data_IF_510936679657
#
_entry.id   IF_510936679657
#
_cell.length_a   1.000
_cell.length_b   1.000
_cell.length_c   1.000
_cell.angle_alpha   90.00
_cell.angle_beta   90.00
_cell.angle_gamma   90.00
#
_symmetry.space_group_name_H-M   'P 1'
#
loop_
_entity.id
_entity.type
_entity.pdbx_description
1 polymer ?
#
# COMPACT_ATOMS: atom_id res chain seq x y z
N UNK A 1 2.24 13.86 21.93
CA UNK A 1 3.42 13.48 21.54
C UNK A 1 2.87 13.23 19.77
N UNK A 2 3.39 13.99 18.71
CA UNK A 2 3.36 13.83 17.39
C UNK A 2 4.79 12.57 16.79
N UNK A 3 4.04 11.36 16.20
CA UNK A 3 4.34 11.02 15.38
C UNK A 3 4.61 11.25 13.79
N UNK A 4 5.58 10.66 13.08
CA UNK A 4 5.80 11.19 11.64
C UNK A 4 5.53 9.92 10.67
N UNK A 5 4.35 10.51 9.88
CA UNK A 5 4.00 9.22 9.18
C UNK A 5 3.89 9.21 7.56
N UNK A 6 4.43 8.47 7.19
CA UNK A 6 4.89 8.67 5.26
C UNK A 6 3.33 7.45 4.82
N UNK A 7 3.07 7.84 3.93
CA UNK A 7 2.07 6.97 2.88
C UNK A 7 2.38 6.93 1.47
N UNK A 8 2.63 5.77 0.93
CA UNK A 8 3.69 5.49 -0.43
C UNK A 8 3.18 4.85 -1.05
N UNK A 9 2.74 5.40 -2.31
CA UNK A 9 2.13 4.23 -3.69
C UNK A 9 1.43 5.12 -4.78
N UNK A 10 0.63 3.99 -5.18
CA UNK A 10 0.17 4.56 -6.71
C UNK A 10 -1.15 5.13 -6.37
N UNK A 11 -1.97 5.33 -7.23
CA UNK A 11 -3.46 6.97 -7.10
C UNK A 11 -4.32 6.37 -6.04
N UNK A 12 -4.89 5.16 -5.73
CA UNK A 12 -5.43 4.84 -4.38
C UNK A 12 -5.10 4.87 -3.39
N UNK A 13 -3.46 6.14 -2.67
CA UNK A 13 -3.37 6.44 -1.92
C UNK A 13 -3.80 7.78 -1.92
N UNK A 14 -4.65 8.04 -0.95
CA UNK A 14 -5.20 9.20 -0.68
C UNK A 14 -4.30 10.66 -0.96
N UNK A 15 -4.87 11.46 -1.71
CA UNK A 15 -4.47 12.82 -1.92
C UNK A 15 -3.91 13.88 -0.67
N UNK A 16 -4.94 14.00 0.49
CA UNK A 16 -5.11 14.47 1.23
C UNK A 16 -5.39 13.52 2.53
N UNK A 17 -4.73 14.01 3.67
CA UNK A 17 -5.24 12.87 5.06
C UNK A 17 -4.32 13.22 5.84
N UNK A 18 -5.17 13.65 6.79
CA UNK A 18 -5.17 14.64 8.14
C UNK A 18 -5.49 13.17 9.58
N UNK A 19 -4.55 13.29 10.02
CA UNK A 19 -4.38 12.49 11.71
C UNK A 19 -4.05 13.80 13.06
N UNK A 20 -5.07 13.73 13.97
CA UNK A 20 -4.52 13.95 14.90
C UNK A 20 -3.27 13.46 15.37
N UNK A 21 -2.79 15.22 15.91
CA UNK A 21 -0.47 14.54 16.90
C UNK A 21 -0.30 13.78 15.53
N UNK A 22 -0.05 13.68 14.63
CA UNK A 22 0.38 13.01 13.56
C UNK A 22 1.06 14.01 12.25
N UNK A 23 1.86 13.95 11.65
CA UNK A 23 2.89 14.39 10.57
C UNK A 23 2.90 13.86 9.92
N UNK A 24 1.67 13.56 8.54
CA UNK A 24 1.73 12.66 7.40
C UNK A 24 2.45 13.07 6.28
N UNK A 25 3.29 12.71 5.89
CA UNK A 25 3.81 12.37 4.22
C UNK A 25 3.14 12.07 3.06
N UNK A 26 2.85 12.05 2.26
CA UNK A 26 2.15 11.32 0.97
C UNK A 26 3.16 11.38 -0.53
N UNK A 27 3.79 10.35 -0.57
CA UNK A 27 4.64 9.93 -1.54
C UNK A 27 4.21 9.58 -2.39
N UNK A 28 3.17 9.62 -3.18
CA UNK A 28 1.94 9.22 -4.53
C UNK A 28 2.52 9.70 -6.05
N UNK A 29 2.08 8.62 -6.81
CA UNK A 29 2.44 8.60 -8.52
C UNK A 29 1.08 7.96 -8.94
N UNK A 30 0.18 8.83 -9.78
CA UNK A 30 -0.97 8.27 -10.54
C UNK A 30 0.17 7.31 -11.62
N UNK A 31 -0.93 5.98 -11.31
CA UNK A 31 0.14 4.64 -12.20
C UNK A 31 0.78 3.73 -11.72
N UNK A 32 1.49 4.59 -10.80
CA UNK A 32 2.91 3.96 -10.28
C UNK A 32 2.83 1.96 -9.99
N UNK A 33 3.88 1.89 -10.68
CA UNK A 33 4.61 0.69 -10.30
C UNK A 33 5.58 0.28 -9.78
N UNK A 34 6.38 -0.71 -9.61
CA UNK A 34 7.70 -1.19 -8.32
C UNK A 34 8.69 -0.30 -9.05
N UNK A 35 9.09 -0.19 -10.63
CA UNK A 35 10.52 0.57 -10.89
C UNK A 35 10.19 1.65 -10.54
N UNK A 36 8.96 2.46 -10.55
CA UNK A 36 9.02 3.95 -9.80
C UNK A 36 9.36 4.37 -8.66
N UNK A 37 9.77 3.84 -7.45
CA UNK A 37 10.61 3.68 -6.58
C UNK A 37 11.54 4.47 -6.62
N UNK A 38 12.12 4.05 -7.64
CA UNK A 38 13.79 4.70 -8.11
C UNK A 38 13.88 6.00 -8.34
N UNK A 39 12.43 6.81 -8.99
CA UNK A 39 12.16 7.70 -9.23
C UNK A 39 11.57 8.84 -8.15
N UNK A 40 11.35 10.12 -8.40
CA UNK A 40 10.79 11.25 -7.56
C UNK A 40 9.33 11.26 -8.17
N UNK A 41 8.24 11.19 -7.56
CA UNK A 41 8.65 11.45 -5.86
C UNK A 41 8.44 10.12 -5.30
N UNK A 42 8.48 8.83 -5.45
CA UNK A 42 8.45 8.10 -4.47
C UNK A 42 10.05 7.76 -3.95
N UNK A 43 11.11 7.93 -4.54
CA UNK A 43 12.54 7.85 -4.14
C UNK A 43 12.55 8.95 -2.79
N UNK A 44 11.70 10.27 -3.15
CA UNK A 44 12.25 11.23 -2.17
C UNK A 44 11.84 10.90 -0.70
N UNK A 45 10.97 9.42 -0.28
CA UNK A 45 10.64 9.22 0.99
C UNK A 45 12.59 8.74 1.57
N UNK A 46 12.97 8.42 0.81
CA UNK A 46 14.44 7.74 1.38
C UNK A 46 15.13 8.51 2.25
N UNK A 47 15.09 10.21 1.48
CA UNK A 47 15.56 11.57 2.00
C UNK A 47 15.46 11.86 3.91
N UNK A 48 14.65 10.71 4.32
CA UNK A 48 13.88 11.53 5.78
C UNK A 48 13.69 10.41 6.65
N UNK A 49 12.89 10.65 7.76
CA UNK A 49 13.00 9.10 8.79
C UNK A 49 11.84 9.28 9.39
N UNK A 50 11.06 7.88 9.49
CA UNK A 50 9.39 8.08 9.57
C UNK A 50 9.33 7.10 11.14
N UNK A 51 7.95 7.25 12.22
CA UNK A 51 8.09 6.36 12.77
C UNK A 51 6.96 5.12 12.31
N UNK A 52 6.25 5.52 11.08
CA UNK A 52 5.11 4.58 10.47
C UNK A 52 5.66 4.91 9.19
N UNK A 53 5.58 3.80 8.06
CA UNK A 53 5.61 4.06 6.75
C UNK A 53 4.70 2.67 5.98
N UNK A 54 3.33 3.01 5.83
CA UNK A 54 2.77 2.45 4.32
C UNK A 54 3.14 2.58 3.24
N UNK A 55 2.97 1.00 2.56
CA UNK A 55 3.48 0.96 1.17
C UNK A 55 2.52 0.79 0.59
N UNK A 56 1.69 1.13 -0.40
CA UNK A 56 0.65 0.78 -1.18
C UNK A 56 0.79 0.79 -3.07
N UNK A 57 0.99 -0.70 -2.98
CA UNK A 57 1.92 -0.25 -4.68
C UNK A 57 2.02 -2.04 -5.22
N UNK A 58 2.42 -2.24 -6.31
CA UNK A 58 2.24 -3.58 -6.90
C UNK A 58 0.80 -3.87 -7.99
N UNK A 59 -0.23 -2.97 -7.24
CA UNK A 59 -1.53 -3.23 -8.42
C UNK A 59 -1.45 -3.24 -9.78
N UNK A 60 -0.40 -2.28 -10.12
CA UNK A 60 -0.07 -1.15 -11.32
C UNK A 60 1.16 -2.26 -12.43
N UNK A 61 1.42 -3.21 -11.82
CA UNK A 61 2.01 -4.49 -12.33
C UNK A 61 1.72 -5.40 -12.51
N UNK A 62 0.31 -5.98 -11.97
CA UNK A 62 -0.31 -6.75 -12.93
C UNK A 62 -0.73 -6.47 -13.79
N UNK A 63 -0.09 -7.11 -15.03
CA UNK A 63 -0.80 -6.69 -16.32
C UNK A 63 -1.05 -7.97 -17.51
N UNK A 64 -1.68 -7.79 -18.56
CA UNK A 64 -1.38 -8.95 -19.20
C UNK A 64 -0.20 -9.78 -19.77
N UNK A 65 0.99 -8.89 -20.40
CA UNK A 65 1.95 -9.64 -20.13
C UNK A 65 2.95 -9.79 -18.78
N UNK A 66 2.21 -9.94 -17.67
CA UNK A 66 2.62 -10.68 -16.45
C UNK A 66 2.77 -12.31 -16.21
N UNK A 67 3.76 -12.65 -16.95
CA UNK A 67 3.96 -14.36 -17.23
C UNK A 67 4.13 -14.91 -15.88
N UNK A 68 5.23 -14.24 -15.05
CA UNK A 68 5.51 -15.15 -13.37
C UNK A 68 5.72 -13.66 -12.61
N UNK A 69 4.82 -13.75 -11.01
CA UNK A 69 4.86 -13.48 -10.16
C UNK A 69 5.98 -12.75 -9.51
N UNK A 70 7.09 -13.83 -10.04
CA UNK A 70 8.12 -13.78 -8.58
C UNK A 70 9.10 -12.20 -9.30
N UNK A 71 9.13 -11.70 -10.32
CA UNK A 71 9.95 -10.34 -10.62
C UNK A 71 9.08 -9.37 -9.43
N UNK A 72 7.29 -9.25 -9.81
CA UNK A 72 6.95 -8.28 -8.65
C UNK A 72 6.62 -8.95 -6.67
N UNK A 73 6.84 -9.58 -6.74
CA UNK A 73 7.06 -10.13 -5.40
C UNK A 73 8.88 -9.73 -4.80
N UNK A 74 9.79 -9.92 -5.56
CA UNK A 74 11.04 -9.75 -5.36
C UNK A 74 11.04 -8.29 -5.19
N UNK A 75 9.95 -7.34 -6.00
CA UNK A 75 10.87 -5.90 -6.36
C UNK A 75 10.20 -4.95 -4.41
N UNK A 76 8.53 -5.55 -4.55
CA UNK A 76 7.84 -5.26 -3.50
C UNK A 76 8.98 -5.87 -2.29
N UNK A 77 9.47 -6.87 -1.60
CA UNK A 77 10.42 -7.02 -0.69
C UNK A 77 11.62 -6.49 -0.54
N UNK A 78 12.32 -6.44 -2.07
CA UNK A 78 12.98 -5.21 -1.76
C UNK A 78 12.86 -3.33 -0.97
N UNK A 79 11.72 -2.87 -1.22
CA UNK A 79 11.30 -1.85 -1.03
C UNK A 79 10.76 -1.73 0.15
N UNK A 80 10.04 -2.84 0.94
CA UNK A 80 9.95 -3.13 2.13
C UNK A 80 11.17 -2.85 3.20
N UNK A 81 12.16 -4.19 2.50
CA UNK A 81 13.39 -4.00 3.38
C UNK A 81 14.09 -2.33 3.45
N UNK A 82 14.38 -1.94 2.43
CA UNK A 82 14.81 -0.50 1.77
C UNK A 82 13.66 0.74 2.95
N UNK A 83 12.50 0.61 3.32
CA UNK A 83 11.42 1.46 4.02
C UNK A 83 11.68 0.55 5.38
N UNK A 84 12.41 -0.44 5.73
CA UNK A 84 12.72 -1.08 7.25
C UNK A 84 13.75 0.11 7.88
N UNK A 85 14.84 0.32 6.74
CA UNK A 85 15.89 1.58 7.25
C UNK A 85 16.03 2.60 7.64
N UNK A 86 14.79 3.28 7.13
CA UNK A 86 14.18 4.57 6.94
C UNK A 86 12.78 5.02 8.58
N UNK A 87 12.47 3.71 8.96
CA UNK A 87 11.26 3.68 9.22
C UNK A 87 11.47 2.72 10.58
N UNK A 88 10.88 3.38 11.86
CA UNK A 88 10.65 2.41 12.97
C UNK A 88 9.23 1.14 12.56
N UNK A 89 8.67 1.68 11.75
CA UNK A 89 7.55 0.30 11.74
C UNK A 89 6.85 0.51 10.14
N UNK A 90 7.09 -0.41 9.60
CA UNK A 90 6.20 -0.55 8.08
C UNK A 90 5.26 -1.80 8.28
N UNK A 91 4.31 -0.69 7.44
CA UNK A 91 2.57 -1.76 7.09
C UNK A 91 2.89 -1.78 5.75
N UNK A 92 2.59 -3.01 4.55
CA UNK A 92 2.30 -3.07 3.62
C UNK A 92 0.88 -3.50 3.57
N UNK A 93 0.05 -2.66 2.63
CA UNK A 93 -1.15 -2.42 2.11
C UNK A 93 -1.58 -3.47 1.08
N UNK A 94 -2.32 -4.42 1.55
CA UNK A 94 -2.32 -5.80 0.36
C UNK A 94 -3.19 -5.00 -0.62
N UNK A 95 -2.42 -5.85 -1.96
CA UNK A 95 -2.55 -5.55 -3.47
C UNK A 95 -4.17 -5.19 -3.49
N UNK A 96 -4.46 -4.40 -3.48
CA UNK A 96 -6.46 -4.20 -3.77
C UNK A 96 -7.14 -4.95 -5.09
N UNK A 97 -8.44 -5.66 -4.94
CA UNK A 97 -9.19 -6.15 -5.74
C UNK A 97 -9.52 -4.94 -7.34
N UNK A 98 -9.43 -5.69 -8.29
CA UNK A 98 -9.65 -4.74 -9.45
C UNK A 98 -10.99 -5.73 -10.14
N UNK A 99 -12.01 -4.93 -11.10
CA UNK A 99 -12.81 -5.92 -11.86
C UNK A 99 -12.67 -4.40 -13.08
N UNK A 100 -11.91 -5.03 -13.89
CA UNK A 100 -11.56 -4.17 -14.91
C UNK A 100 -13.04 -4.58 -15.96
N UNK A 101 -13.15 -3.68 -17.09
CA UNK A 101 -14.12 -3.76 -18.56
C UNK A 101 -13.34 -4.59 -19.34
N UNK A 102 -14.30 -5.18 -20.23
CA UNK A 102 -13.66 -5.89 -21.22
C UNK A 102 -12.43 -5.57 -21.75
N UNK A 103 -12.52 -4.31 -22.18
CA UNK A 103 -11.78 -3.71 -23.24
C UNK A 103 -11.49 -2.37 -22.23
N UNK A 104 -10.49 -2.93 -21.17
CA UNK A 104 -9.74 -2.23 -20.23
C UNK A 104 -8.41 -1.84 -20.70
N UNK A 105 -7.52 -0.58 -20.58
CA UNK A 105 -6.33 -0.22 -21.17
C UNK A 105 -5.30 -1.14 -20.77
N UNK A 106 -5.33 -1.99 -19.44
CA UNK A 106 -4.42 -2.86 -18.67
C UNK A 106 -3.61 -4.08 -19.71
N UNK A 107 -5.21 -4.83 -20.89
CA UNK A 107 -5.08 -5.64 -21.06
C UNK A 107 -5.54 -7.12 -20.56
N UNK A 108 -5.87 -6.62 -18.88
CA UNK A 108 -5.87 -8.18 -18.38
C UNK A 108 -7.02 -8.58 -18.03
N UNK A 109 -7.43 -9.74 -18.43
CA UNK A 109 -8.78 -10.39 -17.33
C UNK A 109 -9.07 -10.32 -16.07
N UNK A 110 -10.16 -10.37 -15.55
CA UNK A 110 -10.32 -10.43 -14.17
C UNK A 110 -9.86 -11.25 -13.45
N UNK A 111 -10.24 -12.50 -14.06
CA UNK A 111 -9.49 -13.76 -12.97
C UNK A 111 -8.17 -14.10 -13.26
N UNK A 112 -7.74 -13.77 -14.44
CA UNK A 112 -6.15 -13.65 -14.22
C UNK A 112 -5.36 -12.39 -13.30
N UNK A 113 -5.62 -11.43 -13.17
CA UNK A 113 -5.61 -10.32 -12.49
C UNK A 113 -5.51 -10.95 -10.66
N UNK A 114 -7.14 -11.44 -10.37
CA UNK A 114 -7.29 -12.32 -9.17
C UNK A 114 -6.63 -13.26 -9.07
N UNK A 115 -5.95 -14.32 -9.51
CA UNK A 115 -5.30 -15.11 -9.45
C UNK A 115 -4.10 -14.86 -9.08
N UNK A 116 -3.23 -13.75 -9.88
CA UNK A 116 -1.69 -13.25 -9.74
C UNK A 116 -2.08 -11.98 -8.24
N UNK A 117 -2.48 -11.12 -8.14
CA UNK A 117 -3.11 -10.37 -6.88
C UNK A 117 -2.94 -11.63 -5.59
N UNK A 118 -3.86 -12.54 -5.78
CA UNK A 118 -3.27 -13.87 -4.48
C UNK A 118 -1.90 -14.55 -4.31
N UNK A 119 -1.89 -14.79 -5.12
CA UNK A 119 -0.19 -15.18 -5.29
C UNK A 119 0.62 -14.12 -4.96
N UNK A 120 0.31 -13.05 -5.25
CA UNK A 120 1.62 -12.04 -4.62
C UNK A 120 1.55 -11.76 -2.89
N UNK A 121 0.24 -11.27 -2.96
CA UNK A 121 -0.30 -11.15 -1.18
C UNK A 121 0.04 -12.32 -0.82
N UNK A 122 0.02 -13.30 -1.38
CA UNK A 122 0.02 -14.63 -0.32
C UNK A 122 1.77 -14.61 -0.11
N UNK A 123 2.02 -14.65 -0.70
CA UNK A 123 3.79 -14.75 -0.38
C UNK A 123 4.21 -13.74 0.18
N UNK A 124 4.15 -12.25 -0.01
CA UNK A 124 4.03 -10.95 0.71
C UNK A 124 3.75 -11.32 2.56
N UNK A 125 2.40 -11.70 2.40
CA UNK A 125 2.12 -12.27 3.90
C UNK A 125 3.03 -13.39 4.89
N UNK A 126 3.59 -14.26 3.75
CA UNK A 126 4.19 -15.35 4.80
C UNK A 126 5.91 -14.06 5.05
N UNK A 127 6.54 -13.45 3.79
CA UNK A 127 7.44 -12.20 3.70
C UNK A 127 7.35 -11.75 5.31
N UNK A 128 6.25 -10.74 5.03
CA UNK A 128 6.21 -9.74 6.22
C UNK A 128 5.97 -10.48 7.85
N UNK A 129 5.46 -11.20 7.72
CA UNK A 129 5.34 -12.56 8.98
C UNK A 129 6.68 -12.54 9.58
N UNK A 130 7.65 -13.07 8.62
CA UNK A 130 9.35 -13.16 9.12
C UNK A 130 10.18 -11.77 8.91
N UNK A 131 9.74 -10.87 8.59
CA UNK A 131 10.51 -9.58 8.49
C UNK A 131 9.64 -8.55 9.99
N UNK A 132 8.64 -8.71 11.02
CA UNK A 132 7.78 -8.16 11.55
C UNK A 132 7.22 -6.94 10.68
N UNK A 133 7.19 -7.16 9.50
CA UNK A 133 5.90 -6.08 8.71
C UNK A 133 4.24 -6.36 9.12
N UNK A 134 3.53 -5.52 9.44
CA UNK A 134 2.17 -5.87 9.32
C UNK A 134 1.50 -5.59 8.94
N UNK A 135 0.42 -5.99 8.14
CA UNK A 135 -0.73 -5.75 6.74
C UNK A 135 -1.38 -5.33 7.10
N UNK A 136 -1.76 -4.47 6.23
CA UNK A 136 -3.46 -3.64 5.98
C UNK A 136 -4.09 -4.63 4.72
N UNK A 137 -5.42 -4.64 5.30
CA UNK A 137 -6.43 -5.42 4.28
C UNK A 137 -6.97 -4.25 3.35
N UNK A 138 -7.33 -3.80 2.13
CA UNK A 138 -7.97 -3.05 1.43
C UNK A 138 -9.37 -3.00 1.93
N UNK A 139 -10.05 -4.33 1.59
CA UNK A 139 -11.62 -4.28 2.07
C UNK A 139 -11.79 -5.70 2.52
N UNK A 140 -12.85 -6.30 3.63
CA UNK A 140 -12.72 -6.88 4.12
C UNK A 140 -14.01 -7.79 3.60
N UNK A 141 -14.50 -7.12 2.70
CA UNK A 141 -15.89 -7.17 1.91
C UNK A 141 -15.73 -7.30 0.28
N UNK A 142 -15.82 -8.11 -0.96
CA UNK A 142 -15.65 -7.77 -1.82
C UNK A 142 -17.25 -7.84 -2.79
N UNK A 143 -17.34 -6.97 -2.93
CA UNK A 143 -18.67 -5.94 -3.74
C UNK A 143 -18.55 -5.40 -4.86
N UNK A 144 -18.60 -5.49 -6.24
CA UNK A 144 -18.76 -4.50 -7.12
C UNK A 144 -18.62 -3.20 -6.81
N UNK A 145 -19.56 -2.55 -5.67
CA UNK A 145 -19.70 -1.47 -5.58
C UNK A 145 -19.06 -0.86 -4.84
N UNK A 146 -17.40 -1.18 -4.30
CA UNK A 146 -16.33 -0.89 -3.49
C UNK A 146 -15.67 -0.39 -4.39
N UNK A 147 -15.64 -0.87 -6.00
CA UNK A 147 -15.09 -0.07 -6.78
C UNK A 147 -15.82 0.99 -7.90
N UNK A 148 -15.70 2.16 -8.13
CA UNK A 148 -15.50 2.96 -8.87
C UNK A 148 -16.01 2.42 -10.55
N UNK A 149 -16.82 3.54 -11.35
CA UNK A 149 -17.17 3.04 -13.10
C UNK A 149 -16.34 2.51 -13.69
N UNK A 150 -14.34 2.65 -13.48
CA UNK A 150 -13.38 1.93 -14.08
C UNK A 150 -13.18 0.88 -13.43
N UNK A 151 -13.45 0.51 -12.30
CA UNK A 151 -13.31 -0.75 -11.56
C UNK A 151 -12.14 -1.15 -11.47
N UNK A 152 -11.09 -0.03 -11.18
CA UNK A 152 -9.67 -0.11 -10.50
C UNK A 152 -10.12 0.76 -9.55
N UNK A 153 -10.45 1.95 -9.27
CA UNK A 153 -10.35 2.89 -8.46
C UNK A 153 -11.40 2.78 -7.57
N UNK A 154 -10.96 3.09 -6.04
CA UNK A 154 -11.93 2.84 -5.10
C UNK A 154 -13.18 3.92 -5.13
N UNK A 155 -14.74 3.60 -5.04
CA UNK A 155 -15.71 4.38 -4.39
C UNK A 155 -15.26 5.26 -3.76
N UNK A 156 -16.20 6.05 -3.26
CA UNK A 156 -15.95 6.89 -1.92
C UNK A 156 -16.35 6.40 -0.46
N UNK A 157 -17.18 5.09 -0.11
CA UNK A 157 -16.78 4.13 0.94
C UNK A 157 -16.03 3.70 1.06
N UNK A 158 -15.35 2.79 -0.06
CA UNK A 158 -13.81 2.23 0.00
C UNK A 158 -13.00 2.98 0.69
N UNK A 159 -12.73 4.50 0.03
CA UNK A 159 -11.96 5.33 0.44
C UNK A 159 -12.10 5.67 1.50
N UNK A 160 -13.11 6.10 2.23
CA UNK A 160 -13.34 6.12 3.52
C UNK A 160 -12.60 4.82 4.58
N UNK A 161 -12.90 3.47 4.53
CA UNK A 161 -12.99 2.76 5.11
C UNK A 161 -11.39 2.40 5.59
N UNK A 162 -10.56 2.81 4.36
CA UNK A 162 -9.20 2.69 3.80
C UNK A 162 -8.62 4.14 4.82
N UNK A 163 -9.27 4.88 4.43
CA UNK A 163 -8.62 5.85 5.96
C UNK A 163 -9.26 5.90 6.85
N UNK A 164 -9.94 5.31 7.26
CA UNK A 164 -10.07 4.85 8.73
C UNK A 164 -9.26 3.53 9.19
N UNK A 165 -8.73 3.13 8.43
CA UNK A 165 -7.74 1.74 8.87
C UNK A 165 -6.66 2.45 8.67
N UNK A 166 -6.21 3.22 8.33
CA UNK A 166 -4.78 4.42 8.04
C UNK A 166 -4.90 4.77 9.73
N UNK A 167 -5.64 5.35 10.14
CA UNK A 167 -6.19 6.36 11.02
C UNK A 167 -5.96 5.07 12.31
N UNK A 168 -6.59 4.35 12.51
CA UNK A 168 -6.49 3.17 13.61
C UNK A 168 -4.94 2.98 13.38
N UNK A 169 -4.32 2.19 12.66
CA UNK A 169 -2.73 2.44 12.60
C UNK A 169 -2.26 3.23 13.36
N UNK A 170 -2.96 4.51 12.98
CA UNK A 170 -1.79 5.63 13.31
C UNK A 170 -1.33 6.08 14.73
N UNK A 171 -3.11 5.94 14.91
CA UNK A 171 -3.39 5.81 16.46
C UNK A 171 -2.93 4.69 17.49
N UNK A 172 -2.86 3.58 17.45
CA UNK A 172 -2.14 2.56 17.84
C UNK A 172 -0.42 2.92 18.02
N UNK A 173 0.04 3.09 16.81
CA UNK A 173 1.33 2.99 16.61
C UNK A 173 1.71 4.19 17.86
N UNK A 174 0.88 5.74 17.63
CA UNK A 174 1.28 6.80 18.45
C UNK A 174 1.09 6.23 20.19
N UNK A 175 0.28 5.25 20.58
CA UNK A 175 -0.27 5.25 21.91
C UNK A 175 1.33 4.07 22.38
N UNK A 176 1.82 3.25 21.74
CA UNK A 176 2.73 2.67 21.69
C UNK A 176 3.91 3.57 22.19
N UNK A 177 4.26 4.30 21.22
CA UNK A 177 5.61 5.29 21.24
C UNK A 177 5.16 5.84 22.74
N UNK A 178 3.91 6.31 23.54
CA UNK A 178 3.99 6.99 24.39
C UNK A 178 4.25 5.60 25.58
N UNK A 179 3.73 5.19 25.61
CA UNK A 179 4.15 3.30 26.48
C UNK A 179 5.48 3.65 26.45
N UNK A 180 6.06 3.64 25.28
CA UNK A 180 7.57 2.89 25.03
C UNK A 180 8.92 4.22 25.71
N UNK A 181 7.82 5.61 25.82
CA UNK A 181 8.53 6.11 26.08
C UNK A 181 8.43 6.83 28.14
N UNK A 182 8.16 5.75 28.57
CA UNK A 182 7.69 6.16 29.94
C UNK A 182 8.76 5.15 30.86
N UNK A 183 9.69 4.60 29.93
CA UNK A 183 10.63 3.47 30.85
C UNK A 183 11.93 4.32 31.51
#
# INVERSE_FOLDING_TARGET
MSIKVAILGHSQVPQTFHVQNSEISIFRRSGACIHHFDESPLRDILEDRFDLVFLFLGGNDIRADLYDCKPVIVGLKGILLRLKEISKEVRFVAIERRHYSVNNRFGVENAQYEHDRRQINNNLRKFCGRQNIRIVNTTTRWFSDHLGKDGVHFATEAQRELKQKFTNVINLCREQAIQGGSS
#
